data_IF_050417716999
#
_entry.id   IF_050417716999
#
_cell.length_a   1.000
_cell.length_b   1.000
_cell.length_c   1.000
_cell.angle_alpha   90.00
_cell.angle_beta   90.00
_cell.angle_gamma   90.00
#
_symmetry.space_group_name_H-M   'P 1'
#
loop_
_entity.id
_entity.type
_entity.pdbx_description
1 polymer ?
#
# COMPACT_ATOMS: atom_id res chain seq x y z
N UNK A 1 -13.72 -2.20 9.68
CA UNK A 1 -13.00 -3.30 8.94
C UNK A 1 -11.75 -3.69 9.63
N UNK A 2 -11.73 -5.29 9.90
CA UNK A 2 -11.03 -5.96 11.01
C UNK A 2 -9.80 -6.83 10.07
N UNK A 3 -8.97 -6.32 10.75
CA UNK A 3 -7.55 -7.55 10.69
C UNK A 3 -7.56 -8.63 11.77
N UNK A 4 -6.55 -9.87 11.53
CA UNK A 4 -6.71 -10.29 12.64
C UNK A 4 -5.44 -10.65 13.46
N UNK A 5 -5.35 -10.86 14.65
CA UNK A 5 -3.88 -11.06 15.37
C UNK A 5 -2.36 -11.14 14.76
N UNK A 6 -2.87 -12.41 13.91
CA UNK A 6 -1.76 -12.70 13.76
C UNK A 6 -1.59 -11.90 12.17
N UNK A 7 -2.26 -11.27 11.58
CA UNK A 7 -2.10 -9.85 10.42
C UNK A 7 -1.19 -8.97 11.69
N UNK A 8 -2.16 -8.73 12.04
CA UNK A 8 -1.44 -7.28 13.04
C UNK A 8 -0.04 -7.67 13.18
N UNK A 9 0.18 -8.91 14.11
CA UNK A 9 1.69 -9.36 14.31
C UNK A 9 2.79 -9.61 12.77
N UNK A 10 2.11 -10.12 12.04
CA UNK A 10 3.02 -9.92 10.74
C UNK A 10 3.27 -8.43 9.87
N UNK A 11 2.84 -7.24 10.00
CA UNK A 11 2.74 -5.75 9.63
C UNK A 11 3.95 -5.76 10.68
N UNK A 12 3.67 -5.86 11.51
CA UNK A 12 4.37 -5.36 13.19
C UNK A 12 5.93 -5.64 13.17
N UNK A 13 6.06 -7.14 13.15
CA UNK A 13 7.17 -7.40 13.30
C UNK A 13 8.28 -7.55 11.84
N UNK A 14 7.49 -7.03 10.63
CA UNK A 14 8.17 -6.77 9.42
C UNK A 14 8.68 -5.32 9.54
N UNK A 15 7.48 -4.41 10.02
CA UNK A 15 7.92 -3.13 9.83
C UNK A 15 8.88 -2.68 10.51
N UNK A 16 9.15 -3.17 12.05
CA UNK A 16 10.05 -2.99 12.95
C UNK A 16 11.48 -2.83 11.74
N UNK A 17 11.70 -4.01 10.71
CA UNK A 17 12.83 -4.15 10.51
C UNK A 17 12.93 -2.91 8.99
N UNK A 18 11.97 -2.64 8.74
CA UNK A 18 11.76 -1.91 7.57
C UNK A 18 11.88 -0.06 8.29
N UNK A 19 11.33 0.00 9.63
CA UNK A 19 11.88 1.14 9.95
C UNK A 19 12.69 1.91 10.42
N UNK A 20 13.81 0.30 10.60
CA UNK A 20 15.02 1.28 10.74
C UNK A 20 16.01 2.04 9.51
N UNK A 21 15.61 1.76 8.50
CA UNK A 21 15.75 2.78 7.10
C UNK A 21 14.85 2.85 6.13
N UNK A 22 13.93 3.17 6.48
CA UNK A 22 12.28 3.25 6.25
C UNK A 22 12.36 4.05 4.67
N UNK A 23 13.65 4.96 4.31
CA UNK A 23 13.44 5.91 3.10
C UNK A 23 13.97 5.14 2.27
N UNK A 24 15.17 4.15 2.75
CA UNK A 24 15.98 2.89 1.33
C UNK A 24 14.99 2.43 1.40
N UNK A 25 14.20 1.63 2.38
CA UNK A 25 12.85 1.02 1.50
C UNK A 25 12.50 1.04 0.70
N UNK A 26 11.61 2.72 1.14
CA UNK A 26 10.85 3.18 0.08
C UNK A 26 11.47 3.14 -1.19
N UNK A 27 12.87 3.80 -1.38
CA UNK A 27 13.49 3.59 -2.71
C UNK A 27 13.56 2.43 -3.19
N UNK A 28 13.93 1.61 -2.95
CA UNK A 28 14.06 -0.13 -2.99
C UNK A 28 12.44 -0.60 -3.34
N UNK A 29 11.72 -0.07 -3.35
CA UNK A 29 9.98 -0.44 -3.22
C UNK A 29 9.68 0.60 -4.52
N UNK A 30 10.11 1.70 -4.68
CA UNK A 30 9.81 2.63 -6.39
C UNK A 30 10.68 2.09 -7.18
N UNK A 31 11.76 1.60 -6.81
CA UNK A 31 12.68 0.70 -8.06
C UNK A 31 12.39 -0.59 -8.41
N UNK A 32 11.56 -1.27 -7.88
CA UNK A 32 10.70 -2.77 -7.73
C UNK A 32 9.52 -2.38 -9.10
N UNK A 33 8.71 -0.66 -8.15
CA UNK A 33 7.79 -0.64 -9.16
C UNK A 33 7.91 0.36 -10.39
N UNK A 34 8.73 0.73 -10.68
CA UNK A 34 9.67 0.96 -11.71
C UNK A 34 9.63 -0.66 -13.05
N UNK A 35 10.44 -1.01 -12.31
CA UNK A 35 11.25 -2.16 -13.41
C UNK A 35 9.74 -3.08 -13.41
N UNK A 36 9.03 -3.96 -12.14
CA UNK A 36 7.63 -4.24 -12.75
C UNK A 36 7.03 -3.67 -13.67
N UNK A 37 6.45 -1.86 -13.83
CA UNK A 37 5.49 -1.41 -14.77
C UNK A 37 6.45 -0.23 -15.32
N UNK A 38 6.39 -0.48 -16.75
CA UNK A 38 6.72 0.83 -17.62
C UNK A 38 6.52 1.92 -17.39
N UNK A 39 5.04 2.13 -17.26
CA UNK A 39 4.67 3.79 -16.64
C UNK A 39 5.14 4.19 -15.86
N UNK A 40 5.43 3.32 -14.50
CA UNK A 40 6.16 3.97 -13.71
C UNK A 40 7.58 4.19 -13.79
N UNK A 41 8.58 4.46 -15.08
CA UNK A 41 9.67 4.92 -15.44
C UNK A 41 10.54 6.20 -14.94
N UNK A 42 9.59 7.05 -15.11
CA UNK A 42 9.27 8.48 -14.33
C UNK A 42 9.30 8.60 -12.78
N UNK A 43 9.21 7.42 -12.27
CA UNK A 43 8.52 7.46 -10.96
C UNK A 43 9.73 8.27 -10.25
N UNK A 44 10.80 8.63 -10.10
CA UNK A 44 11.75 9.19 -9.10
C UNK A 44 11.74 10.61 -9.95
N UNK A 45 10.93 11.05 -10.99
CA UNK A 45 11.35 12.50 -11.16
C UNK A 45 10.13 13.10 -10.83
N UNK A 46 9.05 12.30 -10.28
CA UNK A 46 7.70 12.72 -9.60
C UNK A 46 7.76 12.45 -8.07
N UNK A 47 7.93 11.35 -7.41
CA UNK A 47 8.10 11.36 -5.82
C UNK A 47 9.39 11.77 -5.44
N UNK A 48 9.38 13.31 -4.78
CA UNK A 48 10.27 13.18 -4.11
C UNK A 48 10.54 12.34 -2.70
N UNK A 49 11.53 13.12 -2.19
CA UNK A 49 11.80 12.27 -0.65
C UNK A 49 11.16 12.68 0.62
N UNK A 50 10.40 13.89 0.28
CA UNK A 50 9.24 14.41 1.57
C UNK A 50 7.99 13.27 0.99
N UNK A 51 7.51 12.65 -0.16
CA UNK A 51 6.45 12.18 -0.47
C UNK A 51 6.87 10.87 -0.43
N UNK A 52 7.70 10.45 -0.27
CA UNK A 52 8.37 8.80 -0.29
C UNK A 52 8.52 8.89 1.76
N UNK A 53 8.44 10.05 2.28
CA UNK A 53 8.29 10.10 3.75
C UNK A 53 7.30 10.09 4.31
N UNK A 54 6.37 10.81 3.60
CA UNK A 54 5.01 11.14 4.43
C UNK A 54 4.02 9.68 3.51
N UNK A 55 4.55 8.95 2.81
CA UNK A 55 3.86 7.27 2.38
C UNK A 55 4.71 6.60 3.56
N UNK A 56 6.01 6.66 3.98
CA UNK A 56 6.07 5.74 5.11
C UNK A 56 5.77 5.71 6.61
N UNK A 57 5.26 7.23 6.85
CA UNK A 57 4.87 7.34 8.22
C UNK A 57 3.17 6.93 7.51
N UNK A 58 2.64 6.96 6.82
CA UNK A 58 0.98 6.44 6.58
C UNK A 58 1.12 5.19 6.56
N UNK A 59 2.52 4.20 6.40
CA UNK A 59 2.45 2.62 6.71
C UNK A 59 2.76 2.93 8.09
N UNK A 60 3.56 3.83 9.29
CA UNK A 60 3.64 3.57 10.06
C UNK A 60 2.22 3.47 10.82
N UNK A 61 1.64 4.48 10.08
CA UNK A 61 -0.12 4.65 11.48
C UNK A 61 -0.97 3.82 11.08
N UNK A 62 -0.83 2.82 10.39
CA UNK A 62 -1.34 1.70 10.23
C UNK A 62 -1.03 0.34 10.93
N UNK A 63 0.47 0.32 11.02
CA UNK A 63 0.62 -0.72 12.16
C UNK A 63 0.79 -0.30 13.49
N UNK A 64 0.80 0.77 14.06
CA UNK A 64 0.34 1.67 15.67
C UNK A 64 -1.00 1.13 15.67
N UNK A 65 -1.94 1.70 14.73
CA UNK A 65 -3.42 1.84 14.82
C UNK A 65 -4.15 0.44 14.88
N UNK A 66 -3.17 -0.81 14.31
CA UNK A 66 -3.34 -1.72 13.98
C UNK A 66 -4.42 -2.52 14.56
N UNK A 67 -4.34 -2.69 16.19
CA UNK A 67 -5.43 -3.28 17.45
C UNK A 67 -6.31 -1.95 17.83
N UNK A 68 -6.68 -0.85 16.79
CA UNK A 68 -7.55 0.36 17.15
C UNK A 68 -8.43 0.47 16.00
N UNK A 69 -9.86 -0.27 15.79
CA UNK A 69 -10.73 -0.09 14.90
C UNK A 69 -10.73 1.64 14.02
N UNK A 70 -11.27 2.02 14.71
CA UNK A 70 -11.55 3.23 14.89
C UNK A 70 -10.03 4.46 14.08
N UNK A 71 -9.08 4.25 14.61
CA UNK A 71 -8.07 4.77 14.40
C UNK A 71 -7.38 4.03 13.11
N UNK A 72 -7.41 2.56 12.83
CA UNK A 72 -6.91 1.55 11.67
C UNK A 72 -7.51 2.20 10.47
N UNK A 73 -9.01 2.34 9.98
CA UNK A 73 -10.08 3.23 9.35
C UNK A 73 -9.08 4.16 8.49
N UNK A 74 -9.02 5.25 10.18
CA UNK A 74 -8.63 6.33 8.85
C UNK A 74 -7.23 6.10 8.69
N UNK A 75 -6.22 5.29 9.28
CA UNK A 75 -4.73 4.98 8.33
C UNK A 75 -5.12 4.68 7.65
N UNK A 76 -5.74 3.43 7.24
CA UNK A 76 -5.96 2.89 5.38
C UNK A 76 -6.43 3.67 4.74
N UNK A 77 -7.27 4.94 5.27
CA UNK A 77 -7.83 5.99 4.24
C UNK A 77 -6.45 7.28 3.87
N UNK A 78 -5.92 7.13 4.68
CA UNK A 78 -4.35 8.49 4.36
C UNK A 78 -3.54 7.59 3.51
N UNK A 79 -2.98 6.08 4.09
CA UNK A 79 -2.31 5.57 3.04
C UNK A 79 -2.90 5.17 1.81
N UNK A 80 -4.12 5.04 1.86
CA UNK A 80 -4.42 5.14 0.21
C UNK A 80 -4.93 6.24 -0.94
N UNK A 81 -4.94 7.67 0.14
CA UNK A 81 -4.70 8.95 -0.08
C UNK A 81 -2.99 8.87 -1.04
N UNK A 82 -2.01 8.29 0.11
CA UNK A 82 -0.67 8.42 -0.48
C UNK A 82 -0.72 7.72 -1.92
N UNK A 83 -1.42 6.52 -1.75
CA UNK A 83 -1.36 5.09 -3.04
C UNK A 83 -1.36 5.72 -4.19
N UNK A 84 -2.68 6.51 -4.28
CA UNK A 84 -3.60 7.17 -5.31
C UNK A 84 -3.10 8.33 -5.49
N UNK A 85 -1.76 9.49 -4.82
CA UNK A 85 -1.06 10.29 -5.30
C UNK A 85 -0.37 10.00 -5.99
N UNK A 86 0.89 8.95 -5.33
CA UNK A 86 1.55 7.98 -6.12
C UNK A 86 1.57 7.50 -8.12
N UNK A 87 0.56 6.67 -7.92
CA UNK A 87 -0.07 5.74 -8.78
C UNK A 87 -1.28 6.29 -10.02
N UNK A 88 -1.95 7.73 -9.07
CA UNK A 88 -3.02 8.22 -10.10
C UNK A 88 -4.25 7.59 -9.52
N UNK A 89 -4.75 6.57 -9.82
CA UNK A 89 -6.18 5.70 -9.54
C UNK A 89 -5.99 5.02 -8.63
N UNK A 90 -7.07 4.28 -8.02
CA UNK A 90 -7.34 3.49 -7.40
C UNK A 90 -6.80 2.07 -7.61
N UNK A 91 -6.74 1.40 -9.07
CA UNK A 91 -6.72 0.44 -9.75
C UNK A 91 -5.42 -0.57 -9.49
N UNK A 92 -4.69 0.91 -9.43
CA UNK A 92 -3.34 0.83 -9.36
C UNK A 92 -2.63 0.31 -8.15
N UNK A 93 -3.52 0.27 -7.06
CA UNK A 93 -3.23 -0.43 -5.59
C UNK A 93 -2.62 -1.40 -5.72
N UNK A 94 -2.94 -1.96 -6.33
CA UNK A 94 -2.69 -4.06 -6.85
C UNK A 94 -1.06 -4.37 -7.44
N UNK A 95 -1.26 -3.09 -8.66
CA UNK A 95 0.27 -2.54 -8.76
C UNK A 95 1.52 -2.51 -7.68
N UNK A 96 1.02 -1.44 -6.89
CA UNK A 96 2.03 -1.11 -5.56
C UNK A 96 2.39 -2.31 -4.64
N UNK A 97 0.75 -2.68 -4.35
CA UNK A 97 1.43 -4.17 -3.59
C UNK A 97 1.86 -5.36 -4.59
N UNK A 98 2.17 -5.85 -5.64
CA UNK A 98 3.26 -6.83 -5.91
C UNK A 98 4.63 -5.72 -5.74
N UNK A 99 4.83 -4.45 -6.24
CA UNK A 99 6.33 -3.66 -5.93
C UNK A 99 6.31 -4.38 -4.64
N UNK A 100 5.56 -3.97 -3.32
CA UNK A 100 5.35 -3.42 -2.34
C UNK A 100 6.12 -5.40 -1.45
N UNK A 101 5.69 -6.28 -2.20
CA UNK A 101 5.62 -7.58 -1.91
C UNK A 101 7.10 -7.97 -2.00
N UNK A 102 7.59 -7.67 -3.44
CA UNK A 102 9.27 -7.92 -4.08
C UNK A 102 10.10 -7.28 -2.87
N UNK A 103 9.78 -5.97 -2.79
CA UNK A 103 10.75 -5.18 -1.69
C UNK A 103 10.96 -5.40 -0.64
N UNK A 104 9.75 -5.89 0.12
CA UNK A 104 9.66 -6.99 1.27
C UNK A 104 10.56 -7.89 1.11
N UNK A 105 10.33 -8.87 0.51
CA UNK A 105 11.19 -10.28 0.26
C UNK A 105 12.47 -10.18 -0.11
N UNK A 106 12.94 -9.13 -0.97
CA UNK A 106 14.76 -8.97 -0.88
C UNK A 106 14.56 -8.37 0.57
N UNK A 107 14.14 -7.51 1.15
CA UNK A 107 14.13 -6.51 2.31
C UNK A 107 14.42 -7.45 3.89
N UNK A 108 13.34 -8.04 3.59
CA UNK A 108 13.57 -9.34 4.97
C UNK A 108 14.26 -10.19 4.83
N UNK A 109 15.11 -10.52 3.72
CA UNK A 109 15.55 -11.70 3.21
C UNK A 109 14.99 -13.12 4.07
N UNK A 110 15.73 -14.01 4.97
CA UNK A 110 15.10 -15.46 5.81
C UNK A 110 14.05 -14.76 6.83
N UNK A 111 13.99 -13.32 6.80
CA UNK A 111 13.06 -13.31 7.56
C UNK A 111 11.71 -12.82 7.12
N UNK A 112 11.53 -13.29 6.37
CA UNK A 112 10.45 -13.19 4.73
C UNK A 112 9.35 -14.43 5.02
N UNK A 113 8.50 -14.27 4.98
CA UNK A 113 7.21 -15.62 5.70
C UNK A 113 6.32 -15.20 4.64
N UNK A 114 5.20 -16.06 4.41
CA UNK A 114 3.86 -16.29 4.17
C UNK A 114 3.08 -15.51 5.28
N UNK A 115 3.20 -15.87 6.11
CA UNK A 115 2.38 -14.55 7.40
C UNK A 115 2.83 -13.51 7.05
N UNK A 116 3.57 -12.94 6.69
CA UNK A 116 3.92 -11.41 6.34
C UNK A 116 3.32 -11.17 5.12
N UNK A 117 3.65 -11.91 4.52
CA UNK A 117 2.99 -11.91 2.92
C UNK A 117 1.54 -11.03 2.82
N UNK A 118 0.60 -12.62 3.29
CA UNK A 118 -0.04 -12.15 3.55
C UNK A 118 -0.98 -11.06 4.50
N UNK A 119 0.02 -10.85 5.53
CA UNK A 119 -0.64 -9.47 6.57
C UNK A 119 -0.78 -8.30 5.32
N UNK A 120 0.58 -8.33 4.73
CA UNK A 120 0.71 -6.94 4.01
C UNK A 120 -0.65 -6.68 2.49
N UNK A 121 -0.86 -7.92 2.20
CA UNK A 121 -1.60 -8.26 1.02
C UNK A 121 -3.15 -7.84 1.88
N UNK A 122 -2.94 -7.97 2.69
CA UNK A 122 -4.57 -8.04 3.35
C UNK A 122 -4.44 -6.55 3.50
N UNK A 123 -3.72 -5.63 3.97
CA UNK A 123 -3.28 -4.04 4.26
C UNK A 123 -3.89 -3.42 2.75
N UNK A 124 -3.21 -3.92 1.50
CA UNK A 124 -3.13 -3.48 0.18
C UNK A 124 -4.52 -3.49 -0.19
N UNK A 125 -5.04 -4.96 -0.09
CA UNK A 125 -6.49 -5.29 0.20
C UNK A 125 -7.43 -4.42 0.66
N UNK A 126 -7.90 -4.19 1.57
CA UNK A 126 -8.42 -3.73 2.45
C UNK A 126 -8.23 -2.08 1.70
N UNK A 127 -6.94 -1.42 1.44
CA UNK A 127 -7.19 0.22 0.81
C UNK A 127 -7.31 0.22 -0.08
N UNK A 128 -7.42 -1.18 -1.31
CA UNK A 128 -8.03 -0.89 -2.58
C UNK A 128 -9.50 -0.82 -2.35
N UNK A 129 -10.38 -1.95 -1.71
CA UNK A 129 -11.84 -2.14 -1.87
C UNK A 129 -12.12 -0.43 -0.91
N UNK A 130 -11.18 0.01 -0.31
CA UNK A 130 -12.11 1.57 0.36
C UNK A 130 -11.95 2.37 -0.92
N UNK A 131 -11.20 2.26 -1.92
CA UNK A 131 -11.02 3.50 -2.74
C UNK A 131 -11.06 2.91 -4.14
N UNK A 132 -11.72 1.18 -4.14
CA UNK A 132 -12.66 1.23 -5.66
C UNK A 132 -14.33 1.33 -5.26
N UNK A 133 -14.83 1.41 -3.41
CA UNK A 133 -15.85 1.69 -3.67
C UNK A 133 -16.09 2.90 -3.79
N UNK A 134 -15.71 3.48 -3.72
CA UNK A 134 -15.93 4.92 -3.73
C UNK A 134 -15.47 5.28 -5.47
N UNK A 135 -15.67 4.75 -6.22
CA UNK A 135 -16.02 5.83 -7.66
C UNK A 135 -17.71 4.84 -7.67
N UNK A 136 -18.36 5.83 -8.43
CA UNK A 136 -19.61 5.91 -8.44
C UNK A 136 -20.03 4.91 -9.74
N UNK A 137 -20.29 3.28 -9.70
CA UNK A 137 -20.64 2.54 -10.62
C UNK A 137 -21.24 3.52 -11.75
N UNK A 138 -20.24 3.56 -12.78
CA UNK A 138 -20.35 3.55 -13.97
C UNK A 138 -21.81 3.09 -14.76
N UNK A 139 -23.12 3.03 -14.14
CA UNK A 139 -24.40 2.75 -15.08
C UNK A 139 -23.82 2.33 -16.55
N UNK A 140 -23.65 1.46 -16.75
CA UNK A 140 -23.62 1.64 -18.20
C UNK A 140 -25.11 2.06 -19.40
N UNK A 141 -24.04 3.02 -19.84
CA UNK A 141 -25.26 2.79 -21.43
C UNK A 141 -26.61 2.57 -21.72
N UNK A 142 -27.54 3.61 -21.57
CA UNK A 142 -28.29 3.96 -23.11
C UNK A 142 -29.10 3.07 -23.27
N UNK A 143 -30.20 4.30 -23.96
CA UNK A 143 -31.17 4.15 -24.69
C UNK A 143 -32.79 2.95 -23.96
N UNK A 144 -33.74 3.48 -23.78
CA UNK A 144 -34.90 4.06 -24.36
C UNK A 144 -35.89 4.62 -24.05
N UNK A 145 -35.98 5.56 -25.37
CA UNK A 145 -36.79 6.64 -25.85
C UNK A 145 -38.53 5.97 -26.01
N UNK A 146 -39.32 5.97 -25.32
CA UNK A 146 -40.86 5.70 -26.11
C UNK A 146 -41.51 6.81 -25.20
#
# INVERSE_FOLDING_TARGET
MKISKEQIKGISESFDIINLEKIKFAELFFAYLKEGSPKYEKIFELVKIDDARNFMNSVRDIVISASQEFYFDKAIQQFGSHCVKICGNPEEILVLEKAWLVALEEWLGPCYTSEIENSWQEIFGLTYAKFSESLPMESGRGAQIF
#
